data_IF_864477408368
#
_entry.id   IF_864477408368
#
_cell.length_a   1.000
_cell.length_b   1.000
_cell.length_c   1.000
_cell.angle_alpha   90.00
_cell.angle_beta   90.00
_cell.angle_gamma   90.00
#
_symmetry.space_group_name_H-M   'P 1'
#
loop_
_entity.id
_entity.type
_entity.pdbx_description
1 polymer ?
#
# COMPACT_ATOMS: atom_id res chain seq x y z
N UNK A 1 20.66 13.15 2.75
CA UNK A 1 21.22 11.59 3.43
C UNK A 1 19.63 10.87 4.35
N UNK A 2 18.57 12.08 3.86
CA UNK A 2 17.05 11.16 4.75
C UNK A 2 16.55 10.70 3.70
N UNK A 3 16.52 10.92 2.18
CA UNK A 3 15.53 10.10 1.24
C UNK A 3 15.90 8.17 1.38
N UNK A 4 16.62 8.14 1.87
CA UNK A 4 17.43 6.49 1.95
C UNK A 4 16.32 5.46 3.20
N UNK A 5 15.90 6.69 3.93
CA UNK A 5 15.66 5.88 4.87
C UNK A 5 14.11 5.58 4.98
N UNK A 6 13.22 6.78 4.77
CA UNK A 6 11.82 6.77 4.43
C UNK A 6 11.59 5.34 3.31
N UNK A 7 12.73 5.47 1.90
CA UNK A 7 12.24 4.75 1.23
C UNK A 7 12.38 3.29 1.69
N UNK A 8 13.48 2.61 2.01
CA UNK A 8 13.60 1.36 2.75
C UNK A 8 12.00 0.78 3.74
N UNK A 9 11.97 1.99 4.20
CA UNK A 9 10.43 1.39 5.28
C UNK A 9 9.19 1.80 4.71
N UNK A 10 8.89 2.57 3.77
CA UNK A 10 7.48 3.18 3.24
C UNK A 10 7.75 2.81 1.57
N UNK A 11 8.46 2.31 1.10
CA UNK A 11 8.67 1.78 -0.52
C UNK A 11 8.14 3.17 -1.39
N UNK A 12 8.21 4.44 -0.81
CA UNK A 12 7.57 5.01 -2.11
C UNK A 12 8.67 6.52 -2.02
N UNK A 13 8.69 6.93 -3.09
CA UNK A 13 9.41 8.48 -3.43
C UNK A 13 8.80 9.68 -2.30
N UNK A 14 9.52 10.08 -1.59
CA UNK A 14 8.91 11.51 -0.63
C UNK A 14 10.28 11.96 -0.16
N UNK A 15 9.80 13.36 0.09
CA UNK A 15 10.97 14.58 0.41
C UNK A 15 10.33 15.20 1.34
N UNK A 16 11.43 15.40 2.78
CA UNK A 16 11.00 16.06 3.82
C UNK A 16 11.60 17.62 3.88
N UNK A 17 10.70 18.49 3.76
CA UNK A 17 11.83 19.66 4.35
C UNK A 17 11.58 20.45 5.55
N UNK A 18 12.12 21.10 6.28
CA UNK A 18 13.00 21.72 7.21
C UNK A 18 11.41 22.81 7.50
N UNK A 19 11.09 23.35 6.60
CA UNK A 19 9.64 24.16 6.89
C UNK A 19 8.12 22.96 7.44
N UNK A 20 8.58 22.10 7.53
CA UNK A 20 7.40 21.15 8.52
C UNK A 20 6.73 20.45 7.15
N UNK A 21 6.87 20.60 5.69
CA UNK A 21 6.29 20.21 4.65
C UNK A 21 6.98 18.81 4.41
N UNK A 22 6.08 17.53 3.74
CA UNK A 22 6.83 16.66 3.39
C UNK A 22 5.68 16.09 1.97
N UNK A 23 6.24 15.91 1.24
CA UNK A 23 5.70 15.18 -0.12
C UNK A 23 5.93 13.81 0.01
N UNK A 24 4.53 13.21 -0.54
CA UNK A 24 4.95 11.91 -1.11
C UNK A 24 4.73 11.54 -2.20
N UNK A 25 4.72 10.48 -2.64
CA UNK A 25 4.68 10.60 -4.41
C UNK A 25 4.29 8.75 -4.10
N UNK A 26 3.22 8.19 -5.11
CA UNK A 26 2.28 7.00 -5.03
C UNK A 26 1.87 7.06 -6.57
N UNK A 27 3.21 6.42 -6.87
CA UNK A 27 3.45 6.44 -9.04
C UNK A 27 1.60 5.63 -9.37
N UNK A 28 1.75 6.56 -10.20
CA UNK A 28 0.19 6.22 -11.16
C UNK A 28 -0.49 6.12 -10.40
N UNK A 29 -0.86 6.42 -9.14
CA UNK A 29 -2.48 6.72 -8.04
C UNK A 29 -2.56 7.72 -7.38
N UNK A 30 -1.71 8.60 -6.82
CA UNK A 30 -2.03 10.04 -6.24
C UNK A 30 -0.37 10.75 -6.13
N UNK A 31 -0.17 11.73 -5.74
CA UNK A 31 0.65 12.67 -4.16
C UNK A 31 0.24 13.15 -3.25
N UNK A 32 0.58 13.30 -2.22
CA UNK A 32 0.22 13.70 -1.06
C UNK A 32 1.38 14.90 -0.26
N UNK A 33 0.80 15.51 0.15
CA UNK A 33 1.08 16.87 0.67
C UNK A 33 1.25 16.85 1.93
N UNK A 34 1.52 16.94 3.25
CA UNK A 34 1.47 16.82 4.49
C UNK A 34 2.05 18.21 5.22
N UNK A 35 1.54 18.68 6.09
CA UNK A 35 2.28 19.80 6.41
C UNK A 35 1.88 19.82 8.05
N UNK A 36 3.08 19.64 8.73
CA UNK A 36 3.04 19.67 10.39
C UNK A 36 4.10 20.23 10.55
N UNK A 37 4.57 21.43 11.52
CA UNK A 37 5.65 22.32 11.99
C UNK A 37 6.97 21.49 12.82
N UNK A 38 5.85 20.53 13.88
CA UNK A 38 6.76 19.47 14.70
C UNK A 38 7.90 18.52 13.95
N UNK A 39 9.37 18.97 14.15
CA UNK A 39 10.45 18.54 13.32
C UNK A 39 10.75 17.13 14.43
N UNK A 40 11.21 16.14 13.70
CA UNK A 40 12.49 15.21 14.77
C UNK A 40 13.94 15.84 14.64
N UNK A 41 14.74 15.34 15.48
CA UNK A 41 15.97 15.54 15.77
C UNK A 41 16.95 15.38 13.92
N UNK A 42 15.89 15.20 13.26
CA UNK A 42 17.00 15.33 11.81
C UNK A 42 16.24 15.87 10.68
N UNK A 43 15.11 16.97 11.33
CA UNK A 43 14.65 18.13 10.45
C UNK A 43 13.45 17.34 9.87
N UNK A 44 13.10 15.95 9.89
CA UNK A 44 12.08 15.89 9.38
C UNK A 44 10.08 16.20 9.87
N UNK A 45 9.29 16.13 9.34
CA UNK A 45 7.92 16.13 9.87
C UNK A 45 7.56 14.66 10.45
N UNK A 46 7.64 14.91 12.00
CA UNK A 46 7.45 13.58 13.12
C UNK A 46 6.27 13.33 12.64
N UNK A 47 5.11 13.50 12.01
CA UNK A 47 3.49 13.23 12.16
C UNK A 47 3.92 12.82 10.26
N UNK A 48 4.21 13.75 9.36
CA UNK A 48 4.59 12.90 7.61
C UNK A 48 5.15 11.80 7.71
N UNK A 49 6.02 11.42 8.82
CA UNK A 49 7.35 10.07 8.96
C UNK A 49 5.84 8.62 9.53
N UNK A 50 4.89 9.36 10.58
CA UNK A 50 3.93 8.13 11.08
C UNK A 50 2.85 8.00 10.04
N UNK A 51 2.33 9.20 9.23
CA UNK A 51 1.59 8.92 8.39
C UNK A 51 2.46 8.11 7.21
N UNK A 52 3.05 8.18 6.63
CA UNK A 52 3.56 7.10 5.76
C UNK A 52 3.73 5.83 6.21
N UNK A 53 4.21 5.62 7.37
CA UNK A 53 4.00 4.61 7.87
C UNK A 53 2.37 3.61 7.96
N UNK A 54 1.56 4.40 8.70
CA UNK A 54 0.30 3.63 8.63
C UNK A 54 -0.49 3.60 7.35
N UNK A 55 -0.11 4.33 5.80
CA UNK A 55 -0.70 4.24 4.46
C UNK A 55 0.22 3.32 4.48
N UNK A 56 1.54 2.75 4.51
CA UNK A 56 1.73 1.57 3.81
C UNK A 56 1.13 0.61 4.03
N UNK A 57 0.86 0.71 6.00
CA UNK A 57 0.74 -0.59 6.18
C UNK A 57 -0.93 -1.09 6.01
N UNK A 58 -1.90 0.18 6.47
CA UNK A 58 -3.26 -0.13 5.69
C UNK A 58 -3.40 -0.17 4.16
N UNK A 59 -2.84 0.14 3.20
CA UNK A 59 -2.72 0.33 1.74
C UNK A 59 -1.73 -0.69 1.08
N UNK A 60 -1.71 -1.30 -0.01
CA UNK A 60 -0.78 -1.94 -0.36
C UNK A 60 0.00 -0.93 -1.81
N UNK A 61 0.33 -0.28 -1.11
CA UNK A 61 1.57 0.73 -1.76
C UNK A 61 2.85 0.65 -1.54
N UNK A 62 3.30 0.01 -0.88
CA UNK A 62 4.69 -0.13 -1.31
C UNK A 62 5.20 -0.93 -2.25
N UNK A 63 6.25 -0.35 -2.98
CA UNK A 63 6.69 -0.69 -4.78
C UNK A 63 7.38 -1.96 -4.59
N UNK A 64 7.66 -2.79 -3.48
CA UNK A 64 7.71 -4.10 -3.37
C UNK A 64 6.52 -5.06 -2.74
N UNK A 65 5.43 -4.51 -2.91
CA UNK A 65 4.18 -5.51 -2.27
C UNK A 65 3.71 -6.24 -3.28
N UNK A 66 3.01 -7.61 -3.22
CA UNK A 66 2.57 -8.41 -3.77
C UNK A 66 1.18 -8.05 -3.83
N UNK A 67 0.57 -7.53 -5.44
CA UNK A 67 -0.46 -6.99 -6.00
C UNK A 67 -1.16 -8.50 -6.17
N UNK A 68 -0.37 -9.55 -6.02
CA UNK A 68 -1.25 -10.55 -6.51
C UNK A 68 -1.64 -11.68 -5.44
N UNK A 69 -0.49 -11.94 -4.55
CA UNK A 69 -0.72 -12.36 -3.17
C UNK A 69 -0.63 -11.53 -2.15
N UNK A 70 -2.07 -11.13 -1.60
CA UNK A 70 -2.50 -10.00 -0.95
C UNK A 70 -2.76 -10.97 0.70
N UNK A 71 -1.83 -11.77 0.88
CA UNK A 71 -1.63 -12.79 2.30
C UNK A 71 -1.94 -11.55 3.37
N UNK A 72 -2.06 -10.19 2.83
CA UNK A 72 -2.00 -9.24 4.05
C UNK A 72 -3.32 -8.42 3.88
N UNK A 73 -4.27 -8.01 4.89
CA UNK A 73 -5.15 -7.79 5.10
C UNK A 73 -5.19 -5.51 4.51
N UNK A 74 -4.74 -5.62 3.59
CA UNK A 74 -4.13 -4.66 2.60
C UNK A 74 -5.32 -3.99 2.14
N UNK A 75 -5.59 -2.93 1.86
CA UNK A 75 -6.74 -2.71 1.36
C UNK A 75 -6.21 -1.77 0.00
N UNK A 76 -6.59 -2.46 -1.51
CA UNK A 76 -6.16 -1.68 -2.76
C UNK A 76 -7.45 -0.95 -3.29
N UNK A 77 -7.41 0.55 -3.01
CA UNK A 77 -8.43 1.28 -3.36
C UNK A 77 -8.49 1.31 -4.99
N UNK A 78 -7.74 0.69 -5.79
CA UNK A 78 -8.20 0.79 -6.88
C UNK A 78 -9.04 -0.18 -7.46
N UNK A 79 -9.21 -1.45 -6.76
CA UNK A 79 -10.29 -2.12 -6.70
C UNK A 79 -11.33 -1.81 -6.03
N UNK A 80 -12.96 -1.60 -6.64
CA UNK A 80 -13.41 -1.63 -6.18
C UNK A 80 -14.20 -2.82 -4.59
N UNK A 81 -14.51 -2.11 -3.19
CA UNK A 81 -14.06 -3.36 -2.23
C UNK A 81 -15.38 -4.39 -2.66
N UNK A 82 -16.21 -3.91 -3.46
CA UNK A 82 -17.60 -4.89 -3.70
C UNK A 82 -16.61 -5.98 -5.37
N UNK A 83 -16.25 -5.12 -5.71
CA UNK A 83 -15.91 -5.90 -7.05
C UNK A 83 -14.81 -7.25 -6.62
N UNK A 84 -14.28 -6.58 -5.89
CA UNK A 84 -12.59 -7.86 -5.43
C UNK A 84 -13.03 -9.25 -4.67
N UNK A 85 -14.34 -8.72 -3.74
CA UNK A 85 -15.16 -10.30 -3.19
C UNK A 85 -16.06 -10.65 -4.39
N UNK A 86 -16.57 -10.18 -5.10
CA UNK A 86 -17.29 -10.90 -5.98
C UNK A 86 -16.30 -11.28 -6.85
N UNK A 87 -15.04 -10.95 -7.53
CA UNK A 87 -14.22 -11.52 -8.39
C UNK A 87 -13.89 -13.06 -7.75
N UNK A 88 -13.26 -12.79 -6.83
CA UNK A 88 -12.77 -14.40 -5.78
C UNK A 88 -13.92 -15.64 -5.74
N UNK A 89 -15.28 -14.95 -5.86
CA UNK A 89 -16.27 -16.02 -5.76
C UNK A 89 -16.63 -16.39 -6.90
N UNK A 90 -16.79 -15.39 -7.96
CA UNK A 90 -16.61 -15.58 -9.02
C UNK A 90 -15.77 -16.46 -10.00
N UNK A 91 -14.43 -16.45 -9.43
CA UNK A 91 -13.33 -17.38 -10.10
C UNK A 91 -13.66 -18.44 -9.60
N UNK A 92 -14.01 -19.06 -8.43
CA UNK A 92 -14.19 -20.03 -7.57
C UNK A 92 -15.27 -20.81 -8.00
N UNK A 93 -16.21 -20.27 -8.25
CA UNK A 93 -17.31 -20.63 -9.05
C UNK A 93 -17.43 -21.40 -10.55
N UNK A 94 -16.39 -20.58 -10.97
CA UNK A 94 -16.49 -20.91 -12.67
C UNK A 94 -15.22 -22.05 -12.60
N UNK A 95 -14.51 -22.08 -10.98
CA UNK A 95 -13.68 -23.51 -11.37
C UNK A 95 -13.68 -24.32 -11.05
N UNK A 96 -15.15 -24.40 -10.03
CA UNK A 96 -15.90 -25.33 -9.04
C UNK A 96 -16.57 -26.25 -11.07
N UNK A 97 -17.08 -25.05 -11.81
CA UNK A 97 -18.32 -25.83 -12.71
C UNK A 97 -17.23 -26.21 -14.29
N UNK A 98 -15.92 -26.00 -13.70
CA UNK A 98 -14.99 -26.35 -15.39
C UNK A 98 -14.53 -27.69 -14.20
N UNK A 99 -14.59 -28.08 -13.14
CA UNK A 99 -13.74 -29.42 -12.81
C UNK A 99 -12.65 -29.03 -11.96
N UNK A 100 -12.06 -28.01 -12.40
CA UNK A 100 -10.19 -27.80 -11.83
C UNK A 100 -10.14 -27.66 -10.37
N UNK A 101 -10.03 -28.68 -9.79
CA UNK A 101 -9.74 -28.99 -8.09
C UNK A 101 -8.29 -28.70 -7.73
N UNK A 102 -7.61 -28.48 -8.95
CA UNK A 102 -6.19 -27.69 -8.22
C UNK A 102 -6.45 -26.48 -8.09
N UNK A 103 -7.19 -25.64 -9.15
CA UNK A 103 -7.90 -24.15 -9.06
C UNK A 103 -8.36 -24.12 -7.66
N UNK A 104 -9.62 -24.84 -7.42
CA UNK A 104 -9.82 -24.47 -6.16
C UNK A 104 -9.63 -24.83 -4.56
N UNK A 105 -8.20 -25.78 -4.57
CA UNK A 105 -7.06 -25.94 -3.82
C UNK A 105 -6.48 -24.85 -3.22
N UNK A 106 -6.35 -24.37 -4.75
CA UNK A 106 -5.22 -22.88 -4.25
C UNK A 106 -6.26 -21.35 -3.84
N UNK A 107 -7.40 -21.42 -3.94
CA UNK A 107 -7.98 -20.40 -3.07
C UNK A 107 -8.93 -21.15 -1.12
N UNK A 108 -8.39 -22.30 -1.14
CA UNK A 108 -8.55 -22.60 0.04
C UNK A 108 -7.39 -22.95 0.74
N UNK A 109 -6.17 -23.35 0.12
CA UNK A 109 -4.56 -23.03 1.28
C UNK A 109 -4.27 -21.96 0.91
#
# INVERSE_FOLDING_TARGET
MLEAVLFHRVGLPAKSGVSGNMIIVVPNVMGISIYSPPLDLLGNTVRGLQFAEKLVEKFNFHNYDSLVYSETNKIDPRKGARETHNQSISNMMYAAKAGDISAIQRFVY
#
